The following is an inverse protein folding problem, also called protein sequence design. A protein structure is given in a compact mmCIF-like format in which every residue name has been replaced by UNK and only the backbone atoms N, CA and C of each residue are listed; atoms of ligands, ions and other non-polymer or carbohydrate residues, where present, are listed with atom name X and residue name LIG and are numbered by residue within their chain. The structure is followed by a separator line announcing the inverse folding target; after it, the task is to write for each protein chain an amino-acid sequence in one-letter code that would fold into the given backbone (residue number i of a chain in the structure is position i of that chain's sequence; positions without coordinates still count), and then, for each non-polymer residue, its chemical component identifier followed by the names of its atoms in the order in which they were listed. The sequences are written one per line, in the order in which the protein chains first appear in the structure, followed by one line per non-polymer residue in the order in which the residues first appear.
data_IF_535131361180
#
_entry.id   IF_535131361180
#
_cell.length_a   1.000
_cell.length_b   1.000
_cell.length_c   1.000
_cell.angle_alpha   90.00
_cell.angle_beta   90.00
_cell.angle_gamma   90.00
#
_symmetry.space_group_name_H-M   'P 1'
#
loop_
_entity.id
_entity.type
_entity.pdbx_description
1 polymer ?
#
# COMPACT_ATOMS: atom_id res chain seq x y z
N UNK A 1 3.65 17.22 -5.58
CA UNK A 1 5.21 17.42 -5.21
C UNK A 1 5.46 18.75 -5.74
N UNK A 2 5.32 19.73 -5.98
CA UNK A 2 5.51 21.12 -6.95
C UNK A 2 4.69 22.55 -6.33
N UNK A 3 5.65 23.12 -5.53
CA UNK A 3 5.84 24.61 -5.94
C UNK A 3 4.62 25.42 -6.71
N UNK A 4 3.62 26.23 -6.43
CA UNK A 4 2.92 26.70 -7.96
C UNK A 4 3.59 28.05 -8.24
N UNK A 5 4.55 28.53 -7.43
CA UNK A 5 5.50 29.75 -7.78
C UNK A 5 6.47 29.40 -8.92
N UNK A 6 7.11 28.13 -8.25
CA UNK A 6 8.71 28.11 -9.36
C UNK A 6 8.43 26.50 -9.32
N UNK A 7 7.91 25.48 -9.38
CA UNK A 7 7.65 24.18 -9.38
C UNK A 7 8.52 23.10 -9.09
N UNK A 8 9.83 23.72 -7.88
CA UNK A 8 10.65 23.27 -6.69
C UNK A 8 9.77 22.74 -6.12
N UNK A 9 10.44 21.12 -6.18
CA UNK A 9 9.69 20.06 -5.38
C UNK A 9 9.53 20.30 -3.66
N UNK A 10 8.65 20.82 -3.02
CA UNK A 10 8.03 20.90 -1.86
C UNK A 10 8.56 20.20 -0.79
N UNK A 11 9.14 18.84 -1.05
CA UNK A 11 9.65 17.58 -0.49
C UNK A 11 10.81 17.88 0.03
N UNK A 12 11.67 18.85 -0.74
CA UNK A 12 12.85 19.05 -0.31
C UNK A 12 12.78 20.37 0.72
N UNK A 13 11.38 20.78 0.88
CA UNK A 13 11.19 21.90 1.96
C UNK A 13 11.21 21.70 3.60
N UNK A 14 10.41 21.77 4.25
CA UNK A 14 10.56 21.66 5.65
C UNK A 14 9.17 21.90 6.30
N UNK A 15 8.76 21.48 6.93
CA UNK A 15 7.42 21.13 7.88
C UNK A 15 7.66 22.42 9.53
N UNK A 16 6.52 23.41 8.99
CA UNK A 16 6.81 24.21 10.55
C UNK A 16 6.42 23.96 11.77
N UNK A 17 6.46 24.24 12.75
CA UNK A 17 5.60 23.80 14.07
C UNK A 17 4.12 24.25 13.92
N UNK A 18 3.78 25.01 13.14
CA UNK A 18 2.36 25.18 12.64
C UNK A 18 1.92 23.92 11.91
N UNK A 19 3.18 22.92 11.39
CA UNK A 19 2.11 22.16 10.70
C UNK A 19 2.34 22.51 9.22
N UNK A 20 2.37 22.87 8.57
CA UNK A 20 2.18 23.98 7.40
C UNK A 20 3.33 23.51 6.46
N UNK A 21 3.97 23.48 5.68
CA UNK A 21 4.80 22.74 4.66
C UNK A 21 5.61 24.48 4.02
N UNK A 22 6.49 24.54 4.74
CA UNK A 22 7.31 25.71 3.59
C UNK A 22 8.10 25.24 2.30
N UNK A 23 7.69 26.28 1.60
CA UNK A 23 8.51 25.86 0.35
C UNK A 23 10.17 26.46 0.42
N UNK A 24 11.54 25.56 -0.01
CA UNK A 24 12.67 25.75 0.28
C UNK A 24 12.91 27.07 -0.87
N UNK A 25 12.47 27.41 -2.10
CA UNK A 25 12.93 28.27 -2.41
C UNK A 25 12.39 29.82 -1.85
N UNK A 26 11.25 29.95 -1.68
CA UNK A 26 11.22 31.33 -1.85
C UNK A 26 10.16 31.47 -0.13
N UNK A 27 9.97 30.50 0.37
CA UNK A 27 9.82 30.40 1.95
C UNK A 27 7.79 30.38 1.46
N UNK A 28 7.28 30.01 0.63
CA UNK A 28 5.68 29.63 0.37
C UNK A 28 5.00 28.92 1.17
N UNK A 29 4.56 29.46 2.31
CA UNK A 29 4.06 28.47 3.18
C UNK A 29 2.65 27.80 2.83
N UNK A 30 2.27 26.72 3.01
CA UNK A 30 1.05 26.03 2.59
C UNK A 30 0.34 24.79 3.36
N UNK A 31 -1.37 25.18 3.48
CA UNK A 31 -1.80 23.89 4.77
C UNK A 31 -1.57 22.53 3.95
N UNK A 32 -1.28 21.39 4.95
CA UNK A 32 -0.82 20.29 4.28
C UNK A 32 -2.67 19.54 3.71
N UNK A 33 -3.32 19.72 4.47
CA UNK A 33 -4.86 19.44 4.37
C UNK A 33 -5.64 19.57 3.45
N UNK A 34 -5.46 21.15 2.50
CA UNK A 34 -6.42 22.21 1.75
C UNK A 34 -5.07 22.45 0.56
N UNK A 35 -3.87 22.10 1.51
CA UNK A 35 -2.89 22.88 0.13
C UNK A 35 -2.92 24.45 -0.11
N UNK A 36 -3.58 25.52 0.89
CA UNK A 36 -4.10 26.47 0.67
C UNK A 36 -3.02 26.81 1.27
N UNK A 37 -2.08 28.13 0.15
CA UNK A 37 -1.40 28.97 0.47
C UNK A 37 -1.63 30.12 1.60
N UNK A 38 -0.90 29.85 2.36
CA UNK A 38 -0.83 30.95 4.09
C UNK A 38 -0.18 32.00 3.94
N UNK A 39 1.63 31.67 3.20
CA UNK A 39 2.30 32.99 3.56
C UNK A 39 2.69 32.93 2.42
N UNK A 40 2.98 34.41 1.30
CA UNK A 40 4.18 34.52 0.99
C UNK A 40 4.78 35.39 1.12
N UNK A 41 6.26 35.08 1.60
CA UNK A 41 6.99 36.23 2.36
C UNK A 41 7.27 37.67 1.65
N UNK A 42 7.50 37.47 0.27
CA UNK A 42 7.46 38.50 -0.62
C UNK A 42 6.21 39.68 -0.78
N UNK A 43 4.98 39.44 -0.38
CA UNK A 43 3.81 39.92 -0.47
C UNK A 43 3.56 41.16 0.82
N UNK A 44 3.24 41.92 0.36
CA UNK A 44 2.47 42.99 0.60
C UNK A 44 1.05 42.68 1.90
N UNK A 45 0.79 42.96 2.98
CA UNK A 45 -0.41 42.86 3.45
C UNK A 45 -1.53 43.33 2.69
N UNK A 46 -1.28 44.15 1.78
CA UNK A 46 -2.56 44.59 1.17
C UNK A 46 -2.47 43.86 -0.14
N UNK A 47 -1.65 43.10 -0.73
CA UNK A 47 -1.70 42.16 -1.78
C UNK A 47 -2.69 41.11 -2.11
N UNK A 48 -3.42 40.97 -2.85
CA UNK A 48 -4.52 39.51 -2.60
C UNK A 48 -3.99 38.47 -3.53
N UNK A 49 -3.30 37.77 -2.34
CA UNK A 49 -2.80 36.38 -2.98
C UNK A 49 -3.92 35.44 -3.72
N UNK A 50 -3.62 35.82 -4.93
CA UNK A 50 -4.98 34.69 -5.68
C UNK A 50 -4.69 33.29 -5.84
N UNK A 51 -5.38 32.79 -4.61
CA UNK A 51 -5.63 31.78 -4.34
C UNK A 51 -5.47 30.63 -5.28
N UNK A 52 -6.26 30.85 -6.51
CA UNK A 52 -6.45 29.61 -7.58
C UNK A 52 -4.89 29.76 -7.74
N UNK A 53 -4.01 30.42 -8.03
CA UNK A 53 -2.60 29.89 -8.86
C UNK A 53 -1.44 30.33 -7.80
N UNK A 54 -2.09 29.93 -6.58
CA UNK A 54 -0.97 30.17 -5.44
C UNK A 54 -1.25 29.09 -4.62
N UNK A 55 -2.31 28.25 -4.23
CA UNK A 55 -2.68 26.46 -3.54
C UNK A 55 -1.72 26.10 -4.16
N UNK A 56 -1.26 24.90 -3.65
CA UNK A 56 -1.35 23.51 -3.55
C UNK A 56 -1.81 22.69 -4.15
N UNK A 57 -1.74 21.21 -4.55
CA UNK A 57 -3.29 20.09 -4.44
C UNK A 57 -2.34 19.36 -3.55
N UNK A 58 -3.55 19.54 -2.56
CA UNK A 58 -3.43 18.83 -1.32
C UNK A 58 -4.39 16.96 -1.66
N UNK A 59 -4.21 15.91 -1.60
CA UNK A 59 -4.14 14.64 -1.83
C UNK A 59 -4.89 14.23 -0.25
N UNK A 60 -6.06 14.05 -0.12
CA UNK A 60 -7.31 12.79 0.84
C UNK A 60 -5.45 11.52 0.98
N UNK A 61 -5.77 11.55 2.65
CA UNK A 61 -5.17 10.91 3.16
C UNK A 61 -6.17 9.73 4.55
N UNK A 62 -5.66 8.85 4.78
CA UNK A 62 -5.90 7.93 6.03
C UNK A 62 -4.62 7.60 6.50
N UNK A 63 -4.27 7.04 7.94
CA UNK A 63 -3.26 6.14 8.47
C UNK A 63 -4.32 5.18 9.12
N UNK A 64 -4.13 4.00 8.60
CA UNK A 64 -4.73 2.50 9.14
C UNK A 64 -2.90 1.47 9.39
N UNK A 65 -3.59 0.38 10.46
CA UNK A 65 -2.14 -0.22 10.16
C UNK A 65 -0.36 0.09 10.37
N UNK A 66 -0.22 1.33 10.40
CA UNK A 66 0.60 2.24 10.61
C UNK A 66 1.57 2.39 8.88
N UNK A 67 -0.07 2.32 7.74
CA UNK A 67 0.51 2.24 6.43
C UNK A 67 -0.10 3.97 6.28
N UNK A 68 0.14 4.57 5.53
CA UNK A 68 -0.45 6.17 4.58
C UNK A 68 -1.26 5.53 2.84
N UNK A 69 -2.71 5.66 3.65
CA UNK A 69 -3.19 5.25 2.63
C UNK A 69 -3.07 6.91 1.59
N UNK A 70 -3.29 7.02 0.20
CA UNK A 70 -3.32 8.01 -0.38
C UNK A 70 -4.58 7.98 -1.59
N UNK A 71 -5.44 9.32 -1.55
CA UNK A 71 -6.63 8.81 -2.91
C UNK A 71 -5.53 10.33 -3.84
N UNK A 72 -5.46 9.62 -5.35
CA UNK A 72 -4.54 10.40 -6.16
C UNK A 72 -5.70 10.72 -7.11
N UNK A 73 -6.74 10.93 -7.15
CA UNK A 73 -7.63 11.38 -7.75
C UNK A 73 -7.48 13.10 -8.03
N UNK A 74 -7.25 13.76 -6.94
CA UNK A 74 -7.03 15.35 -6.88
C UNK A 74 -5.88 15.35 -8.14
N UNK A 75 -4.96 14.65 -8.39
CA UNK A 75 -4.09 14.91 -9.36
C UNK A 75 -4.31 15.21 -10.34
N UNK A 76 -5.36 14.43 -10.88
CA UNK A 76 -6.31 14.12 -12.60
C UNK A 76 -7.23 15.06 -12.46
N UNK A 77 -7.85 15.13 -11.25
CA UNK A 77 -9.79 16.15 -11.33
C UNK A 77 -9.18 16.78 -10.32
N UNK A 78 -8.70 17.51 -9.80
CA UNK A 78 -8.45 18.92 -8.66
C UNK A 78 -9.49 19.20 -8.76
N UNK A 79 -10.28 19.63 -7.27
CA UNK A 79 -11.41 20.61 -6.88
C UNK A 79 -11.60 21.80 -7.17
N UNK A 80 -12.57 22.46 -7.54
CA UNK A 80 -12.85 23.90 -8.17
C UNK A 80 -12.45 24.90 -7.10
N UNK A 81 -11.71 25.82 -7.76
CA UNK A 81 -11.30 26.98 -6.12
C UNK A 81 -12.34 27.58 -5.28
N UNK A 82 -12.20 27.33 -4.03
CA UNK A 82 -13.29 27.01 -2.94
C UNK A 82 -14.36 26.03 -2.74
N UNK A 83 -13.83 24.90 -3.43
CA UNK A 83 -14.44 23.76 -2.73
C UNK A 83 -13.26 23.16 -2.12
N UNK A 84 -14.67 22.03 -1.20
CA UNK A 84 -13.38 21.48 -0.45
C UNK A 84 -12.96 20.21 -1.21
N UNK A 85 -12.01 19.68 -0.44
CA UNK A 85 -10.93 18.44 -0.97
C UNK A 85 -11.83 17.42 -0.66
N UNK A 86 -12.05 16.07 -1.15
CA UNK A 86 -12.99 15.18 -0.86
C UNK A 86 -12.06 14.84 0.56
N UNK A 87 -12.98 13.84 1.01
CA UNK A 87 -12.64 13.24 2.07
C UNK A 87 -12.20 11.94 1.53
N UNK A 88 -11.24 11.18 2.19
CA UNK A 88 -11.24 9.94 1.83
C UNK A 88 -11.89 8.54 2.38
N UNK A 89 -12.42 8.36 1.06
CA UNK A 89 -13.05 7.06 1.14
C UNK A 89 -12.62 5.67 1.79
N UNK A 90 -12.41 5.86 3.14
CA UNK A 90 -11.81 4.80 4.26
C UNK A 90 -12.85 3.37 3.62
N UNK A 91 -13.50 2.87 2.94
CA UNK A 91 -14.42 2.22 2.59
C UNK A 91 -13.66 1.13 2.04
N UNK A 92 -12.58 1.69 0.84
CA UNK A 92 -11.89 1.57 -0.55
C UNK A 92 -10.47 0.50 0.56
N UNK A 93 -10.12 0.97 2.00
CA UNK A 93 -8.81 0.70 1.99
C UNK A 93 -8.96 -0.96 2.69
N UNK A 94 -8.16 -1.86 2.00
CA UNK A 94 -8.11 -2.83 2.57
C UNK A 94 -7.12 -2.75 3.13
N UNK A 95 -7.47 -3.31 4.70
CA UNK A 95 -6.63 -3.63 6.01
C UNK A 95 -5.98 -4.77 5.72
N UNK A 96 -4.65 -4.31 6.28
CA UNK A 96 -3.44 -5.98 6.04
C UNK A 96 -4.07 -6.84 6.92
N UNK A 97 -4.52 -7.90 6.44
CA UNK A 97 -5.29 -9.26 6.92
C UNK A 97 -4.29 -10.06 7.98
N UNK A 98 -4.95 -9.90 9.33
CA UNK A 98 -3.80 -10.43 10.11
C UNK A 98 -2.82 -9.58 11.11
N UNK A 99 -2.81 -8.48 10.94
CA UNK A 99 -2.33 -7.61 11.31
C UNK A 99 -3.48 -6.93 12.38
N UNK A 100 -3.24 -6.71 13.54
CA UNK A 100 -4.33 -6.98 15.09
C UNK A 100 -4.96 -8.01 15.60
N UNK A 101 -4.57 -9.14 14.62
CA UNK A 101 -4.86 -10.44 15.48
C UNK A 101 -4.41 -10.50 16.79
N UNK A 102 -5.32 -10.78 18.22
CA UNK A 102 -4.59 -11.12 19.26
C UNK A 102 -3.06 -12.25 19.08
N UNK A 103 -2.06 -11.61 19.54
CA UNK A 103 -0.88 -12.52 19.93
C UNK A 103 -0.31 -12.38 18.40
N UNK A 104 -0.74 -11.82 17.18
CA UNK A 104 0.09 -12.03 16.00
C UNK A 104 1.28 -11.06 16.16
N UNK A 105 2.27 -11.48 15.54
CA UNK A 105 3.23 -10.65 14.61
C UNK A 105 3.53 -10.72 13.46
N UNK A 106 3.98 -9.88 12.82
CA UNK A 106 4.47 -9.42 11.68
C UNK A 106 6.02 -8.63 11.50
N UNK A 107 6.11 -9.03 10.39
CA UNK A 107 7.53 -8.52 9.67
C UNK A 107 7.07 -7.75 8.55
N UNK A 108 7.29 -6.38 8.34
CA UNK A 108 7.46 -5.52 6.87
C UNK A 108 8.24 -5.65 5.89
N UNK A 109 7.97 -5.39 4.67
CA UNK A 109 9.44 -5.44 3.59
C UNK A 109 8.54 -4.31 2.61
N UNK A 110 9.09 -3.73 2.33
CA UNK A 110 8.98 -2.76 0.74
C UNK A 110 10.35 -2.83 -0.13
N UNK A 111 9.50 -2.73 -1.42
CA UNK A 111 10.54 -2.93 -2.29
C UNK A 111 10.29 -1.65 -3.58
N UNK A 112 11.25 -1.02 -4.28
CA UNK A 112 10.79 -0.60 -5.73
C UNK A 112 11.20 -1.64 -6.34
N UNK A 113 10.39 -1.98 -7.75
CA UNK A 113 10.50 -3.06 -8.71
C UNK A 113 10.84 -2.24 -9.63
N UNK A 114 11.58 -2.98 -11.15
CA UNK A 114 12.09 -2.14 -12.61
C UNK A 114 10.27 -2.73 -13.41
N UNK A 115 9.44 -2.98 -13.24
CA UNK A 115 8.57 -3.50 -14.23
C UNK A 115 7.03 -3.24 -13.59
N UNK A 116 5.98 -3.20 -14.27
CA UNK A 116 4.87 -2.95 -13.90
C UNK A 116 4.41 -3.37 -13.04
N UNK A 117 3.00 -2.60 -12.28
CA UNK A 117 2.37 -3.26 -11.34
C UNK A 117 1.44 -4.68 -11.56
N UNK A 118 1.11 -4.61 -12.86
CA UNK A 118 0.08 -5.68 -13.31
C UNK A 118 1.34 -6.97 -13.19
N UNK A 119 2.24 -6.76 -13.75
CA UNK A 119 3.51 -8.14 -13.75
C UNK A 119 3.59 -8.63 -12.32
N UNK A 120 4.03 -7.30 -11.17
CA UNK A 120 3.61 -7.41 -9.90
C UNK A 120 2.98 -8.40 -9.41
N UNK A 121 1.11 -7.84 -9.54
CA UNK A 121 0.44 -8.67 -8.95
C UNK A 121 0.33 -9.90 -9.74
N UNK A 122 0.17 -10.29 -10.84
CA UNK A 122 0.10 -11.55 -11.24
C UNK A 122 1.12 -12.71 -10.97
N UNK A 123 2.26 -12.03 -10.67
CA UNK A 123 3.38 -12.90 -10.52
C UNK A 123 3.19 -13.59 -9.00
N UNK A 124 3.01 -12.30 -7.80
CA UNK A 124 2.56 -12.49 -6.57
C UNK A 124 1.29 -13.36 -6.47
N UNK A 125 0.20 -13.16 -7.35
CA UNK A 125 -1.25 -14.34 -7.18
C UNK A 125 -0.87 -15.72 -7.58
N UNK A 126 -0.14 -15.79 -8.48
CA UNK A 126 0.38 -17.36 -8.88
C UNK A 126 1.01 -18.00 -8.55
N UNK A 127 0.59 -18.72 -7.07
CA UNK A 127 1.05 -19.34 -6.30
C UNK A 127 2.17 -21.01 -6.97
N UNK A 128 2.00 -20.77 -8.19
CA UNK A 128 2.05 -22.53 -8.85
C UNK A 128 4.05 -21.85 -8.73
N UNK A 129 4.59 -20.26 -8.73
CA UNK A 129 6.02 -20.46 -9.18
C UNK A 129 6.39 -20.53 -7.76
N UNK A 130 5.92 -20.88 -6.73
CA UNK A 130 6.45 -20.78 -5.19
C UNK A 130 7.54 -21.84 -4.97
N UNK A 131 6.72 -23.32 -5.58
CA UNK A 131 7.60 -24.52 -5.59
C UNK A 131 8.95 -24.04 -6.78
N UNK A 132 8.77 -23.85 -7.99
CA UNK A 132 9.57 -23.69 -8.95
C UNK A 132 11.00 -22.70 -9.23
N UNK A 133 10.21 -21.79 -8.54
CA UNK A 133 11.09 -20.54 -8.71
C UNK A 133 11.75 -19.91 -7.85
N UNK A 134 10.93 -20.17 -6.64
CA UNK A 134 11.93 -20.27 -4.95
C UNK A 134 12.78 -21.65 -4.85
N UNK A 135 13.40 -22.60 -5.33
CA UNK A 135 13.99 -23.26 -5.06
C UNK A 135 15.19 -23.30 -4.45
N UNK A 136 15.15 -24.21 -3.37
CA UNK A 136 16.09 -23.75 -1.99
C UNK A 136 16.18 -22.61 -1.30
N UNK A 137 15.11 -21.52 -1.53
CA UNK A 137 14.92 -20.60 -0.58
C UNK A 137 13.84 -20.98 0.61
N UNK A 138 12.49 -21.00 -0.49
CA UNK A 138 10.98 -21.21 0.33
C UNK A 138 10.06 -22.33 -0.42
N UNK A 139 11.05 -23.08 -1.51
CA UNK A 139 10.40 -24.06 -2.79
C UNK A 139 10.93 -25.07 -2.82
N UNK A 140 10.72 -25.98 -3.09
CA UNK A 140 11.52 -26.84 -3.73
C UNK A 140 10.51 -27.76 -5.01
N UNK A 141 11.47 -27.78 -5.91
CA UNK A 141 11.21 -27.88 -7.27
C UNK A 141 10.71 -29.28 -7.57
N UNK A 142 11.10 -30.29 -7.18
CA UNK A 142 10.93 -31.39 -6.91
C UNK A 142 9.37 -32.00 -6.41
N UNK A 143 8.92 -30.80 -5.67
CA UNK A 143 7.90 -30.93 -5.23
C UNK A 143 6.57 -30.39 -5.83
N UNK A 144 7.27 -30.00 -7.05
CA UNK A 144 5.96 -29.00 -8.32
C UNK A 144 4.82 -30.38 -8.43
N UNK A 145 3.65 -30.12 -8.89
CA UNK A 145 2.52 -31.13 -7.96
C UNK A 145 1.44 -29.93 -8.57
N UNK A 146 0.34 -30.96 -9.72
CA UNK A 146 -0.84 -29.84 -9.99
C UNK A 146 -1.68 -29.35 -9.07
N UNK A 147 -2.13 -27.82 -9.08
CA UNK A 147 -3.07 -27.26 -8.11
C UNK A 147 -3.90 -27.50 -8.27
N UNK A 148 -4.95 -27.67 -7.63
CA UNK A 148 -6.19 -27.83 -7.68
C UNK A 148 -7.10 -26.37 -6.96
N UNK A 149 -7.83 -25.89 -7.50
CA UNK A 149 -8.50 -24.68 -6.86
C UNK A 149 -9.95 -24.75 -6.63
N UNK A 150 -10.89 -23.75 -5.76
CA UNK A 150 -12.41 -23.85 -5.88
C UNK A 150 -12.34 -22.46 -5.72
N UNK A 151 -13.20 -21.74 -6.79
CA UNK A 151 -13.54 -20.35 -6.34
C UNK A 151 -14.86 -20.57 -5.34
N UNK A 152 -14.48 -19.60 -4.06
CA UNK A 152 -15.57 -19.43 -3.22
C UNK A 152 -16.22 -18.28 -3.46
N UNK A 153 -15.89 -17.45 -4.14
CA UNK A 153 -16.90 -16.10 -4.71
C UNK A 153 -16.83 -15.88 -6.66
N UNK A 154 -17.98 -15.26 -7.14
CA UNK A 154 -17.40 -14.70 -8.19
C UNK A 154 -16.70 -14.07 -8.81
N UNK A 155 -15.74 -14.56 -9.67
CA UNK A 155 -14.81 -13.32 -10.17
C UNK A 155 -15.00 -12.42 -10.83
N UNK A 156 -15.20 -11.30 -10.06
CA UNK A 156 -15.34 -9.50 -10.54
C UNK A 156 -14.23 -8.77 -11.00
N UNK A 157 -13.96 -7.62 -11.08
CA UNK A 157 -13.54 -6.89 -10.97
C UNK A 157 -12.98 -6.44 -9.82
N UNK A 158 -13.75 -5.93 -9.06
CA UNK A 158 -13.16 -5.63 -7.73
C UNK A 158 -12.43 -6.92 -6.51
N UNK A 159 -12.33 -7.94 -7.43
CA UNK A 159 -11.79 -8.93 -6.96
C UNK A 159 -12.41 -10.44 -6.53
N UNK A 160 -11.77 -11.70 -6.23
CA UNK A 160 -11.71 -12.80 -6.11
C UNK A 160 -11.39 -13.75 -4.95
N UNK A 161 -11.85 -14.66 -4.46
CA UNK A 161 -10.78 -15.44 -3.64
C UNK A 161 -11.06 -17.35 -4.11
N UNK A 162 -9.71 -17.92 -4.29
CA UNK A 162 -9.89 -19.47 -4.27
C UNK A 162 -9.19 -19.85 -3.08
N UNK A 163 -9.91 -20.94 -2.93
CA UNK A 163 -9.37 -21.88 -1.99
C UNK A 163 -8.62 -22.75 -2.59
N UNK A 164 -7.54 -23.50 -2.37
CA UNK A 164 -6.75 -24.77 -2.80
C UNK A 164 -6.97 -26.10 -1.83
N UNK A 165 -7.53 -26.55 -2.91
CA UNK A 165 -8.31 -28.08 -2.99
C UNK A 165 -7.00 -29.60 -2.81
N UNK A 166 -7.39 -30.69 -2.67
CA UNK A 166 -6.75 -31.36 -3.04
C UNK A 166 -7.60 -32.04 -4.34
N UNK A 167 -6.84 -33.13 -4.93
CA UNK A 167 -7.33 -33.31 -6.14
C UNK A 167 -9.05 -34.12 -6.27
N UNK A 168 -9.12 -34.49 -5.10
CA UNK A 168 -10.77 -34.98 -4.72
C UNK A 168 -11.54 -33.74 -3.71
N UNK A 169 -10.98 -32.76 -3.78
CA UNK A 169 -11.94 -31.08 -3.41
C UNK A 169 -11.70 -31.04 -2.14
N UNK A 170 -11.02 -31.59 -1.35
CA UNK A 170 -11.18 -31.02 -0.09
C UNK A 170 -9.42 -29.75 0.26
N UNK A 171 -10.07 -28.86 0.97
CA UNK A 171 -9.84 -27.81 1.62
C UNK A 171 -8.49 -28.46 1.87
N UNK A 172 -7.16 -27.61 1.15
CA UNK A 172 -5.76 -27.87 1.96
C UNK A 172 -5.69 -26.65 3.17
N UNK A 173 -6.25 -25.88 3.31
CA UNK A 173 -6.50 -24.75 4.14
C UNK A 173 -5.37 -23.60 3.80
N UNK A 174 -4.88 -23.46 2.10
CA UNK A 174 -4.62 -22.27 1.61
C UNK A 174 -5.55 -21.72 1.16
N UNK A 175 -5.88 -20.32 1.34
CA UNK A 175 -6.77 -19.12 0.45
C UNK A 175 -5.68 -18.28 -0.29
N UNK A 176 -6.13 -18.29 -1.04
CA UNK A 176 -6.23 -16.55 -2.09
C UNK A 176 -6.75 -15.66 -2.15
N UNK A 177 -6.64 -14.32 -2.20
CA UNK A 177 -7.88 -13.23 -2.60
C UNK A 177 -6.98 -12.13 -2.96
N UNK A 178 -7.84 -11.74 -4.06
CA UNK A 178 -7.45 -10.49 -4.70
C UNK A 178 -8.58 -9.47 -4.40
N UNK A 179 -8.22 -8.14 -4.17
CA UNK A 179 -9.17 -6.96 -4.09
C UNK A 179 -7.92 -5.92 -5.04
N UNK A 180 -9.18 -5.15 -5.78
CA UNK A 180 -8.73 -4.29 -6.56
C UNK A 180 -8.23 -2.88 -5.52
N UNK A 181 -7.53 -2.04 -6.06
CA UNK A 181 -6.50 -2.02 -7.28
C UNK A 181 -5.28 -3.04 -7.17
N UNK A 182 -5.19 -3.06 -5.84
CA UNK A 182 -3.63 -3.68 -6.10
C UNK A 182 -3.48 -4.29 -4.72
N UNK A 183 -4.38 -4.93 -3.84
CA UNK A 183 -4.44 -5.68 -2.89
C UNK A 183 -4.46 -6.98 -3.12
N UNK A 184 -3.70 -7.80 -2.23
CA UNK A 184 -3.98 -9.38 -1.82
C UNK A 184 -3.33 -10.14 -1.07
N UNK A 185 -4.16 -11.45 -0.60
CA UNK A 185 -3.55 -12.06 0.28
C UNK A 185 -3.06 -13.14 0.38
N UNK A 186 -2.45 -14.16 0.62
CA UNK A 186 -2.77 -15.50 1.07
C UNK A 186 -2.41 -16.10 2.58
N UNK A 187 -3.08 -17.02 2.67
CA UNK A 187 -3.23 -17.36 4.03
C UNK A 187 -3.20 -19.13 3.59
N UNK A 188 -1.96 -19.59 4.42
CA UNK A 188 -1.25 -20.43 5.00
C UNK A 188 -1.73 -21.33 6.25
N UNK A 189 -2.12 -22.44 6.19
CA UNK A 189 -2.15 -23.07 7.72
C UNK A 189 -0.96 -24.03 7.52
N UNK A 190 -0.38 -23.49 8.89
CA UNK A 190 0.91 -24.87 8.78
C UNK A 190 1.12 -25.21 10.39
N UNK A 191 1.00 -26.49 10.28
CA UNK A 191 1.07 -27.73 11.42
C UNK A 191 1.02 -26.64 13.04
N UNK A 192 -0.13 -26.18 12.96
CA UNK A 192 -0.92 -25.19 14.20
C UNK A 192 -0.77 -24.06 14.36
N UNK A 193 -0.25 -23.20 13.30
CA UNK A 193 -0.31 -21.53 13.09
C UNK A 193 -0.86 -21.33 11.78
N UNK A 194 -0.96 -19.94 11.62
CA UNK A 194 -0.94 -19.55 9.77
C UNK A 194 0.26 -18.45 9.72
N UNK A 195 0.50 -18.63 8.52
CA UNK A 195 1.09 -17.64 7.65
C UNK A 195 0.33 -17.02 7.04
N UNK A 196 0.14 -15.51 6.89
CA UNK A 196 -0.31 -14.82 6.53
C UNK A 196 0.75 -14.05 5.53
N UNK A 197 0.15 -14.01 3.79
CA UNK A 197 1.74 -13.28 3.24
C UNK A 197 0.27 -12.48 2.53
N UNK A 198 0.45 -11.04 3.20
CA UNK A 198 -0.32 -9.67 2.56
C UNK A 198 0.64 -8.83 1.84
N UNK A 199 0.15 -8.30 0.41
CA UNK A 199 0.72 -7.25 -0.42
C UNK A 199 0.22 -6.20 -0.88
N UNK A 200 0.54 -5.21 -0.98
CA UNK A 200 -0.38 -4.19 -1.70
C UNK A 200 0.63 -4.09 -3.18
N UNK A 201 0.83 -4.03 -4.30
CA UNK A 201 1.61 -3.87 -5.31
C UNK A 201 0.92 -2.34 -6.10
N UNK A 202 2.00 -1.73 -5.67
CA UNK A 202 1.58 -0.27 -6.17
C UNK A 202 1.79 0.33 -7.31
N UNK A 203 1.53 0.84 -8.31
CA UNK A 203 1.99 1.82 -9.53
C UNK A 203 2.80 2.84 -8.82
N UNK A 204 4.07 3.28 -9.33
CA UNK A 204 4.71 4.53 -8.60
C UNK A 204 5.48 5.74 -9.83
N UNK A 205 5.61 4.68 -10.89
CA UNK A 205 5.74 5.53 -12.54
C UNK A 205 5.16 4.79 -13.78
N UNK A 206 5.02 5.24 -14.56
CA UNK A 206 4.70 3.74 -15.44
C UNK A 206 6.19 3.29 -15.34
N UNK A 207 5.88 1.84 -15.77
CA UNK A 207 6.74 1.03 -16.09
C UNK A 207 7.79 0.46 -14.46
N UNK A 208 7.16 1.00 -13.24
CA UNK A 208 8.05 1.24 -12.11
C UNK A 208 6.80 0.14 -11.10
N UNK A 209 6.52 -0.29 -10.35
CA UNK A 209 6.10 -0.63 -8.70
C UNK A 209 6.82 -0.96 -7.83
N UNK A 210 5.93 -0.57 -6.88
CA UNK A 210 6.26 -0.62 -5.25
C UNK A 210 5.84 -2.00 -4.71
N UNK A 211 6.09 -3.23 -4.13
CA UNK A 211 5.78 -3.96 -3.80
C UNK A 211 5.84 -3.42 -1.80
N UNK A 212 4.56 -3.56 -0.87
CA UNK A 212 4.72 -3.40 0.51
C UNK A 212 3.83 -4.98 1.25
N UNK A 213 4.71 -5.42 1.14
CA UNK A 213 4.63 -7.06 1.73
C UNK A 213 4.50 -6.77 3.53
N UNK A 214 3.63 -7.39 3.80
CA UNK A 214 3.50 -7.90 5.37
C UNK A 214 3.35 -9.44 5.53
N UNK A 215 3.86 -9.52 6.81
CA UNK A 215 4.44 -11.42 6.99
C UNK A 215 3.68 -11.57 8.21
N UNK A 216 2.37 -11.59 8.71
CA UNK A 216 1.82 -12.01 9.91
C UNK A 216 1.27 -13.29 10.04
N UNK A 217 1.97 -13.53 11.47
CA UNK A 217 2.03 -15.19 12.05
C UNK A 217 1.09 -15.04 13.11
N UNK A 218 -0.28 -15.31 12.71
CA UNK A 218 -1.32 -15.78 13.72
C UNK A 218 -1.52 -17.38 14.19
N UNK A 219 -1.42 -16.99 15.73
CA UNK A 219 -1.57 -18.23 16.70
C UNK A 219 0.04 -19.29 16.42
N UNK A 220 0.96 -18.52 16.43
CA UNK A 220 2.09 -19.16 16.38
C UNK A 220 2.77 -19.06 18.25
N UNK A 221 3.40 -20.44 18.15
CA UNK A 221 4.33 -20.23 20.13
C UNK A 221 4.77 -19.16 20.16
N UNK A 222 5.26 -19.23 21.49
CA UNK A 222 6.49 -18.09 21.89
C UNK A 222 7.59 -18.34 21.41
N UNK A 223 7.86 -19.58 21.35
CA UNK A 223 9.43 -19.91 21.06
C UNK A 223 9.52 -19.73 19.52
N UNK A 224 8.11 -19.93 18.80
CA UNK A 224 8.05 -19.13 16.91
C UNK A 224 8.17 -17.91 17.04
N UNK A 225 7.72 -17.14 17.90
CA UNK A 225 7.74 -15.93 17.98
C UNK A 225 8.46 -15.35 18.35
N UNK A 226 9.54 -15.65 19.26
CA UNK A 226 10.96 -15.41 19.83
C UNK A 226 12.04 -15.73 18.47
N UNK A 227 11.95 -17.09 18.31
CA UNK A 227 13.08 -17.41 16.73
C UNK A 227 12.46 -16.48 15.46
N UNK A 228 11.51 -15.28 15.40
CA UNK A 228 11.01 -14.97 14.00
C UNK A 228 11.51 -13.35 14.30
N UNK A 229 11.82 -13.13 16.08
CA UNK A 229 11.85 -11.58 16.55
C UNK A 229 13.80 -11.62 16.55
N UNK A 230 13.89 -12.68 16.20
CA UNK A 230 15.96 -12.51 16.10
C UNK A 230 15.99 -12.46 14.89
N UNK A 231 15.33 -12.50 13.77
CA UNK A 231 15.78 -11.48 12.46
C UNK A 231 16.18 -10.37 12.59
N UNK A 232 17.60 -9.93 12.17
CA UNK A 232 17.45 -8.47 11.49
C UNK A 232 16.99 -7.91 10.91
N UNK A 233 16.22 -7.05 12.06
CA UNK A 233 14.96 -5.36 11.12
C UNK A 233 16.40 -4.94 10.30
#
# INVERSE_FOLDING_TARGET
DKCPHRLVPLSEGRVLDTGEIECPYHGWTFKGDTGECTSVPHADSSDTISKERSCGVSLPVTVKAGMVFVWPDPLYNPPSFGEAYPKPDESLVQMPEGVGEPGAIFDTAHRDLPYDYSYLLENVLDVSHVTYTHHGTQGNRGATKPMHFKQSEPLTLSGYTLESTTKDGELTGRTSVFRAPGYLHHKIKLGGFQLWVVAYCVPIRPGRSRILALFPLVGASDKIKFLAGLRPR
#
